data_IF_456581319060
#
_entry.id   IF_456581319060
#
_cell.length_a   1.000
_cell.length_b   1.000
_cell.length_c   1.000
_cell.angle_alpha   90.00
_cell.angle_beta   90.00
_cell.angle_gamma   90.00
#
_symmetry.space_group_name_H-M   'P 1'
#
loop_
_entity.id
_entity.type
_entity.pdbx_description
1 polymer ?
#
# COMPACT_ATOMS: atom_id res chain seq x y z
N UNK A 1 -9.85 -25.23 61.93
CA UNK A 1 -10.89 -24.08 61.94
C UNK A 1 -10.79 -23.16 60.71
N UNK A 2 -12.02 -24.24 59.43
CA UNK A 2 -12.99 -24.53 59.08
C UNK A 2 -14.00 -23.15 59.22
N UNK A 3 -14.09 -21.86 58.49
CA UNK A 3 -15.53 -21.99 57.24
C UNK A 3 -15.64 -20.94 56.05
N UNK A 4 -15.96 -21.92 54.87
CA UNK A 4 -16.40 -21.42 53.57
C UNK A 4 -16.90 -20.18 53.33
N UNK A 5 -17.16 -19.17 52.01
CA UNK A 5 -18.47 -19.49 51.15
C UNK A 5 -17.60 -18.66 50.11
N UNK A 6 -16.70 -19.26 48.91
CA UNK A 6 -17.85 -19.51 47.34
C UNK A 6 -18.18 -18.31 47.24
N UNK A 7 -17.81 -17.60 45.77
CA UNK A 7 -17.35 -18.09 44.17
C UNK A 7 -19.01 -18.11 43.88
N UNK A 8 -18.85 -17.42 42.49
CA UNK A 8 -19.67 -17.34 41.23
C UNK A 8 -19.19 -16.98 40.10
N UNK A 9 -18.54 -17.85 39.33
CA UNK A 9 -18.65 -17.68 37.78
C UNK A 9 -19.40 -17.67 37.02
N UNK A 10 -20.15 -16.37 36.64
CA UNK A 10 -21.14 -17.03 35.26
C UNK A 10 -21.02 -17.45 34.23
N UNK A 11 -21.19 -18.99 34.15
CA UNK A 11 -21.28 -19.73 32.60
C UNK A 11 -22.77 -19.36 32.34
N UNK A 12 -22.53 -19.17 30.85
CA UNK A 12 -23.74 -18.90 30.18
C UNK A 12 -24.21 -20.35 29.77
N UNK A 13 -25.27 -20.73 30.00
CA UNK A 13 -25.73 -22.11 29.51
C UNK A 13 -26.43 -22.31 28.17
N UNK A 14 -25.21 -23.85 27.52
CA UNK A 14 -25.06 -24.33 26.55
C UNK A 14 -26.82 -25.17 26.22
N UNK A 15 -27.35 -24.60 25.27
CA UNK A 15 -28.89 -25.69 25.11
C UNK A 15 -28.28 -26.56 23.96
N UNK A 16 -28.62 -28.10 24.38
CA UNK A 16 -28.52 -29.34 23.41
C UNK A 16 -29.64 -29.24 23.18
N UNK A 17 -30.25 -29.30 21.37
CA UNK A 17 -31.18 -30.40 21.10
C UNK A 17 -30.38 -31.42 20.24
N UNK A 18 -31.27 -32.53 20.65
CA UNK A 18 -31.21 -33.70 20.62
C UNK A 18 -31.44 -33.86 19.07
N UNK A 19 -30.31 -33.64 17.93
CA UNK A 19 -29.99 -35.02 17.05
C UNK A 19 -28.88 -33.79 16.10
N UNK A 20 -27.79 -34.62 16.11
CA UNK A 20 -26.36 -34.05 15.73
C UNK A 20 -26.03 -33.71 14.21
N UNK A 21 -26.48 -32.37 14.11
CA UNK A 21 -26.07 -31.89 13.14
C UNK A 21 -25.94 -30.05 13.56
N UNK A 22 -24.42 -29.23 13.01
CA UNK A 22 -24.27 -27.92 13.50
C UNK A 22 -25.35 -27.16 12.88
N UNK A 23 -25.64 -26.46 13.29
CA UNK A 23 -25.95 -25.41 12.86
C UNK A 23 -25.29 -23.83 12.43
N UNK A 24 -25.13 -23.31 11.85
CA UNK A 24 -24.33 -22.26 11.21
C UNK A 24 -25.18 -21.05 11.62
N UNK A 25 -24.91 -19.95 12.90
CA UNK A 25 -25.87 -19.18 13.05
C UNK A 25 -25.19 -17.62 12.16
N UNK A 26 -25.79 -17.51 11.26
CA UNK A 26 -25.24 -16.37 10.76
C UNK A 26 -26.68 -15.04 10.87
N UNK A 27 -25.90 -14.34 11.28
CA UNK A 27 -26.72 -13.63 12.02
C UNK A 27 -26.10 -11.75 11.86
N UNK A 28 -26.54 -10.42 10.69
CA UNK A 28 -26.10 -9.94 10.81
C UNK A 28 -26.21 -8.32 11.53
N UNK A 29 -24.98 -7.54 11.77
CA UNK A 29 -24.64 -6.34 12.54
C UNK A 29 -24.08 -5.59 11.92
N UNK A 30 -24.36 -4.46 11.97
CA UNK A 30 -23.47 -3.21 11.54
C UNK A 30 -23.92 -2.68 9.87
N UNK A 31 -25.13 -2.13 9.82
CA UNK A 31 -25.23 -1.22 8.37
C UNK A 31 -24.79 0.22 9.02
N UNK A 32 -24.12 0.18 8.27
CA UNK A 32 -22.84 1.73 8.63
C UNK A 32 -24.40 2.95 7.50
N UNK A 33 -24.62 3.18 7.78
CA UNK A 33 -25.74 4.66 7.32
C UNK A 33 -24.49 5.49 6.32
N UNK A 34 -24.00 5.89 5.24
CA UNK A 34 -23.42 6.60 4.64
C UNK A 34 -24.51 7.95 4.61
N UNK A 35 -24.10 9.05 5.22
CA UNK A 35 -25.21 10.33 5.41
C UNK A 35 -23.74 10.94 3.98
N UNK A 36 -24.84 11.09 2.66
CA UNK A 36 -24.40 12.07 1.77
C UNK A 36 -24.73 13.19 2.36
N UNK A 37 -23.91 14.11 2.87
CA UNK A 37 -24.22 15.41 2.79
C UNK A 37 -24.19 16.29 1.63
N UNK A 38 -25.63 16.76 0.63
CA UNK A 38 -25.35 17.79 0.05
C UNK A 38 -25.27 19.09 0.75
N UNK A 39 -24.66 20.31 0.79
CA UNK A 39 -24.92 21.49 0.79
C UNK A 39 -24.28 22.43 0.12
N UNK A 40 -25.21 22.93 -0.85
CA UNK A 40 -25.14 24.10 -1.07
C UNK A 40 -26.22 24.62 -1.43
N UNK A 41 -26.49 25.81 -0.49
CA UNK A 41 -27.63 27.03 -0.53
C UNK A 41 -27.30 28.46 -0.46
N UNK A 42 -27.26 28.87 -2.21
CA UNK A 42 -27.50 30.50 -1.94
C UNK A 42 -28.75 30.59 -2.25
N UNK A 43 -28.92 32.35 -1.32
CA UNK A 43 -29.94 32.68 -0.73
C UNK A 43 -30.71 33.33 -2.16
N UNK A 44 -32.33 32.80 -1.65
CA UNK A 44 -33.32 33.81 -2.56
C UNK A 44 -34.24 35.09 -1.80
N UNK A 45 -33.84 36.35 -2.68
CA UNK A 45 -34.42 37.55 -2.66
C UNK A 45 -35.94 38.25 -3.42
N UNK A 46 -37.23 38.53 -2.58
CA UNK A 46 -38.29 38.27 -2.84
C UNK A 46 -38.38 39.39 -3.47
N UNK A 47 -39.59 39.65 -4.09
CA UNK A 47 -41.23 40.28 -5.04
C UNK A 47 -41.20 39.84 -6.44
N UNK A 48 -42.59 39.72 -6.60
CA UNK A 48 -44.08 40.63 -5.52
C UNK A 48 -45.54 40.73 -6.97
N UNK A 49 -46.07 39.49 -6.39
CA UNK A 49 -47.57 39.93 -6.70
C UNK A 49 -47.87 40.66 -8.23
N UNK A 50 -48.87 39.80 -8.77
CA UNK A 50 -50.47 39.89 -9.00
C UNK A 50 -50.76 40.00 -10.05
N UNK A 51 -51.70 39.52 -10.92
CA UNK A 51 -52.16 39.54 -12.30
C UNK A 51 -53.27 38.64 -12.70
N UNK A 52 -54.57 38.65 -12.66
CA UNK A 52 -55.54 37.84 -13.07
C UNK A 52 -55.92 37.64 -14.43
N UNK A 53 -56.57 36.34 -14.49
CA UNK A 53 -57.25 35.68 -15.49
C UNK A 53 -57.56 35.98 -16.88
N UNK A 54 -57.82 35.83 -17.91
CA UNK A 54 -59.15 34.90 -18.94
C UNK A 54 -58.55 35.06 -20.10
N UNK A 55 -58.88 33.59 -21.00
CA UNK A 55 -59.92 33.57 -21.36
C UNK A 55 -60.14 33.51 -22.74
N UNK A 56 -60.38 32.15 -23.84
CA UNK A 56 -60.97 32.26 -24.99
C UNK A 56 -59.61 31.51 -25.94
N UNK A 57 -59.72 30.45 -26.52
CA UNK A 57 -59.37 29.62 -27.84
C UNK A 57 -59.97 30.60 -28.89
N UNK A 58 -59.18 30.93 -29.79
CA UNK A 58 -59.16 29.88 -31.20
C UNK A 58 -58.68 29.76 -31.99
N UNK A 59 -58.95 28.42 -32.74
CA UNK A 59 -57.85 27.97 -33.98
C UNK A 59 -58.65 28.01 -35.06
N UNK A 60 -58.76 28.19 -36.23
CA UNK A 60 -57.38 27.58 -37.24
C UNK A 60 -56.93 28.37 -38.35
N UNK A 61 -55.94 28.55 -39.23
CA UNK A 61 -55.80 28.29 -40.36
C UNK A 61 -55.43 29.22 -41.00
N UNK A 62 -54.98 28.99 -42.60
CA UNK A 62 -53.25 29.61 -42.69
C UNK A 62 -53.07 30.44 -43.63
N UNK A 63 -51.57 30.94 -43.87
CA UNK A 63 -50.44 31.30 -44.76
C UNK A 63 -48.98 31.01 -45.21
N UNK A 64 -48.80 30.91 -46.00
CA UNK A 64 -47.66 30.45 -46.78
C UNK A 64 -46.70 31.61 -46.50
N UNK A 65 -45.34 30.80 -46.32
CA UNK A 65 -44.10 31.29 -47.09
C UNK A 65 -43.00 30.80 -45.87
N UNK A 66 -41.96 29.70 -46.51
CA UNK A 66 -40.68 29.78 -47.38
C UNK A 66 -39.74 30.21 -46.54
N UNK A 67 -38.58 29.43 -46.38
CA UNK A 67 -37.48 30.05 -46.12
C UNK A 67 -36.24 28.84 -45.23
N UNK A 68 -35.89 28.52 -46.24
CA UNK A 68 -34.13 27.64 -45.58
C UNK A 68 -34.07 26.75 -45.09
N UNK A 69 -33.87 25.64 -45.48
CA UNK A 69 -33.11 24.69 -45.19
C UNK A 69 -31.86 24.45 -44.77
N UNK A 70 -31.21 25.17 -43.79
CA UNK A 70 -29.68 24.99 -43.26
C UNK A 70 -30.01 24.00 -43.33
N UNK A 71 -29.06 23.27 -43.92
CA UNK A 71 -28.15 21.46 -43.64
C UNK A 71 -26.99 22.21 -42.90
N UNK A 72 -27.27 22.48 -41.43
CA UNK A 72 -26.19 21.86 -40.74
C UNK A 72 -25.47 20.96 -40.99
N UNK A 73 -24.41 20.43 -41.93
CA UNK A 73 -23.33 19.84 -41.53
C UNK A 73 -22.84 19.50 -40.40
N UNK A 74 -23.32 18.97 -39.59
CA UNK A 74 -22.70 19.05 -38.18
C UNK A 74 -21.13 17.85 -39.08
N UNK A 75 -20.12 18.60 -38.94
CA UNK A 75 -18.87 17.68 -38.85
C UNK A 75 -18.70 17.01 -37.72
N UNK A 76 -18.83 15.97 -38.00
CA UNK A 76 -18.56 14.76 -36.80
C UNK A 76 -16.92 14.73 -37.21
N UNK A 77 -16.29 15.34 -36.39
CA UNK A 77 -14.62 15.24 -36.04
C UNK A 77 -14.94 13.68 -35.96
N UNK A 78 -14.05 13.09 -36.58
CA UNK A 78 -13.74 11.52 -36.52
C UNK A 78 -13.29 11.86 -34.81
N UNK A 79 -14.07 10.83 -33.96
CA UNK A 79 -14.16 10.46 -32.19
C UNK A 79 -11.98 10.82 -32.45
N UNK A 80 -11.24 11.31 -32.04
CA UNK A 80 -10.13 11.54 -31.68
C UNK A 80 -9.65 9.58 -31.32
N UNK A 81 -8.98 9.06 -31.75
CA UNK A 81 -8.67 7.96 -31.17
C UNK A 81 -8.62 7.29 -29.96
N UNK A 82 -9.45 6.82 -29.00
CA UNK A 82 -8.91 6.68 -27.82
C UNK A 82 -8.09 5.34 -28.15
N UNK A 83 -7.22 5.66 -27.27
CA UNK A 83 -5.86 4.61 -27.21
C UNK A 83 -5.61 4.87 -25.89
N UNK A 84 -4.88 3.44 -25.10
CA UNK A 84 -4.36 3.69 -24.10
C UNK A 84 -3.00 2.93 -24.38
N UNK A 85 -1.45 3.05 -23.66
CA UNK A 85 -0.52 1.85 -23.70
C UNK A 85 -0.34 1.23 -22.68
N UNK A 86 -0.46 -0.55 -23.46
CA UNK A 86 -0.60 -1.80 -22.30
C UNK A 86 0.95 -2.13 -22.61
N UNK A 87 1.73 -1.77 -21.22
CA UNK A 87 3.29 -2.38 -20.44
C UNK A 87 2.53 -3.62 -19.69
N UNK A 88 3.03 -4.87 -20.64
CA UNK A 88 3.49 -5.83 -20.27
C UNK A 88 5.23 -5.82 -19.44
N UNK A 89 4.87 -7.44 -18.51
CA UNK A 89 6.09 -7.83 -17.19
C UNK A 89 7.30 -7.05 -18.01
N UNK A 90 7.15 -7.91 -19.39
CA UNK A 90 8.93 -7.63 -19.96
C UNK A 90 9.09 -6.32 -20.54
N UNK A 91 8.24 -5.81 -20.92
CA UNK A 91 8.19 -4.49 -20.99
C UNK A 91 8.34 -3.38 -20.21
N UNK A 92 7.96 -3.70 -18.63
CA UNK A 92 8.05 -2.83 -17.41
C UNK A 92 9.24 -3.42 -17.33
N UNK A 93 9.79 -4.43 -17.01
CA UNK A 93 11.11 -4.81 -16.71
C UNK A 93 12.49 -3.90 -17.33
N UNK A 94 12.71 -4.29 -18.94
CA UNK A 94 12.89 -3.27 -20.04
C UNK A 94 12.86 -1.85 -19.11
N UNK A 95 11.92 -1.14 -19.18
CA UNK A 95 11.91 0.26 -18.28
C UNK A 95 12.68 0.39 -16.60
N UNK A 96 12.90 -0.39 -16.12
CA UNK A 96 13.22 -0.35 -14.96
C UNK A 96 14.88 -0.62 -15.05
N UNK A 97 15.26 -1.01 -16.01
CA UNK A 97 16.61 -1.63 -16.36
C UNK A 97 17.20 -0.16 -16.55
N UNK A 98 16.54 1.16 -16.83
CA UNK A 98 16.87 1.96 -16.79
C UNK A 98 16.54 3.20 -16.08
N UNK A 99 16.23 2.46 -15.07
CA UNK A 99 15.72 3.48 -14.04
C UNK A 99 15.98 3.03 -12.46
N UNK A 100 16.48 3.82 -11.90
CA UNK A 100 16.56 3.53 -10.40
C UNK A 100 15.50 3.87 -9.90
N UNK A 101 14.76 2.23 -9.29
CA UNK A 101 13.29 2.87 -8.29
C UNK A 101 13.29 3.38 -6.72
N UNK A 102 15.23 3.27 -6.34
CA UNK A 102 15.63 3.97 -5.01
C UNK A 102 14.81 5.19 -5.58
N UNK A 103 16.14 5.81 -6.40
CA UNK A 103 15.80 7.45 -6.05
C UNK A 103 14.35 7.73 -6.38
N UNK A 104 13.44 6.64 -7.13
CA UNK A 104 11.93 7.37 -7.83
C UNK A 104 11.36 7.15 -6.42
N UNK A 105 11.46 6.58 -5.69
CA UNK A 105 10.99 6.17 -4.00
C UNK A 105 11.71 7.52 -3.58
N UNK A 106 12.76 7.98 -3.26
CA UNK A 106 12.98 8.61 -2.34
C UNK A 106 12.42 9.98 -2.83
N UNK A 107 12.61 10.52 -3.72
CA UNK A 107 11.62 11.35 -4.89
C UNK A 107 9.98 11.53 -4.34
N UNK A 108 9.44 10.41 -4.04
CA UNK A 108 8.08 10.05 -4.50
C UNK A 108 8.07 10.60 -2.40
N UNK A 109 8.63 10.26 -1.73
CA UNK A 109 8.51 10.41 -0.32
C UNK A 109 8.60 11.73 0.12
N UNK A 110 10.19 12.31 -0.53
CA UNK A 110 10.19 14.39 -0.63
C UNK A 110 8.42 15.08 -0.97
N UNK A 111 8.33 14.88 -1.88
CA UNK A 111 6.77 15.35 -2.32
C UNK A 111 6.38 15.05 -1.27
N UNK A 112 5.49 13.78 -0.91
CA UNK A 112 4.40 13.71 -0.01
C UNK A 112 4.66 14.64 1.68
N UNK A 113 5.73 14.52 1.76
CA UNK A 113 6.85 15.33 2.65
C UNK A 113 6.89 16.93 2.75
N UNK A 114 6.88 17.20 1.61
CA UNK A 114 6.35 18.55 1.34
C UNK A 114 4.69 18.96 1.15
N UNK A 115 3.59 18.20 1.48
CA UNK A 115 2.44 18.49 0.79
C UNK A 115 1.90 18.46 0.10
N UNK A 116 2.51 17.74 -1.16
CA UNK A 116 2.31 17.68 -2.71
C UNK A 116 1.77 16.20 -3.28
N UNK A 117 1.63 15.53 -2.46
CA UNK A 117 0.84 14.18 -2.63
C UNK A 117 -0.63 14.75 -2.29
N UNK A 118 -1.27 13.41 -3.06
CA UNK A 118 -2.74 13.14 -2.25
C UNK A 118 -2.89 11.65 -2.65
N UNK A 119 -3.40 11.25 -1.30
CA UNK A 119 -3.23 9.75 -0.74
C UNK A 119 -5.10 9.56 -0.27
N UNK A 120 -5.84 9.32 -1.63
CA UNK A 120 -7.36 8.93 -0.95
C UNK A 120 -7.65 7.58 -0.56
N UNK A 121 -8.08 7.03 0.54
CA UNK A 121 -8.90 5.94 1.15
C UNK A 121 -9.21 4.95 -0.14
N UNK A 122 -8.28 3.34 0.36
CA UNK A 122 -8.04 2.61 -0.58
C UNK A 122 -9.34 2.07 -0.55
N UNK A 123 -9.51 1.42 -1.83
CA UNK A 123 -10.92 0.47 -1.98
C UNK A 123 -10.40 -0.91 -1.58
N UNK A 124 -11.22 -1.48 -0.47
CA UNK A 124 -10.71 -2.93 -0.39
C UNK A 124 -12.21 -4.18 0.03
N UNK A 125 -11.66 -5.17 -0.83
CA UNK A 125 -12.69 -5.49 -0.96
C UNK A 125 -12.54 -7.30 -0.63
N UNK A 126 -12.90 -7.99 0.83
CA UNK A 126 -12.15 -9.15 0.90
C UNK A 126 -13.31 -10.14 0.58
N UNK A 127 -13.13 -11.37 -0.06
CA UNK A 127 -13.93 -12.61 -0.32
C UNK A 127 -12.84 -14.21 0.02
N UNK A 128 -13.45 -14.96 0.32
CA UNK A 128 -13.61 -16.18 0.66
C UNK A 128 -13.55 -16.89 -1.20
N UNK A 129 -12.10 -16.90 -2.07
CA UNK A 129 -12.30 -18.27 -2.99
C UNK A 129 -12.87 -19.68 -2.69
N UNK A 130 -13.02 -20.43 -3.83
CA UNK A 130 -13.49 -21.57 -3.94
C UNK A 130 -12.93 -22.56 -2.85
N UNK A 131 -11.57 -22.53 -3.09
CA UNK A 131 -11.13 -23.53 -2.40
C UNK A 131 -11.08 -23.25 -0.34
N UNK A 132 -11.66 -22.01 -0.03
CA UNK A 132 -11.75 -21.45 1.13
C UNK A 132 -11.01 -21.00 1.66
N UNK A 133 -10.04 -19.88 0.38
CA UNK A 133 -8.42 -19.47 1.07
C UNK A 133 -9.12 -18.06 1.06
N UNK A 134 -8.87 -17.61 1.97
CA UNK A 134 -8.24 -15.77 2.00
C UNK A 134 -8.15 -15.12 0.88
N UNK A 135 -9.02 -14.41 -0.14
CA UNK A 135 -8.98 -13.09 -0.81
C UNK A 135 -9.08 -12.40 -0.71
N UNK A 136 -8.46 -10.89 -1.73
CA UNK A 136 -8.66 -9.28 -1.67
C UNK A 136 -8.51 -8.73 -2.74
N UNK A 137 -9.16 -7.78 -3.26
CA UNK A 137 -8.55 -6.74 -3.78
C UNK A 137 -8.52 -5.01 -3.53
N UNK A 138 -7.26 -5.08 -3.32
CA UNK A 138 -7.32 -3.01 -3.59
C UNK A 138 -7.10 -2.30 -4.34
N UNK A 139 -7.87 -1.49 -3.98
CA UNK A 139 -7.71 -0.14 -5.53
C UNK A 139 -7.13 0.97 -4.58
N UNK A 140 -6.15 1.30 -5.01
CA UNK A 140 -4.96 2.33 -4.64
C UNK A 140 -5.31 3.70 -5.57
N UNK A 141 -5.61 4.83 -5.28
CA UNK A 141 -5.62 5.96 -5.88
C UNK A 141 -4.37 6.68 -5.46
N UNK A 142 -3.86 7.54 -6.33
CA UNK A 142 -2.93 8.46 -5.97
C UNK A 142 -2.52 9.39 -6.42
N UNK A 143 -1.95 10.94 -6.39
CA UNK A 143 -1.79 11.89 -6.70
C UNK A 143 -0.69 12.54 -6.65
N UNK A 144 0.58 13.19 -7.26
CA UNK A 144 1.88 13.51 -6.93
C UNK A 144 1.77 15.02 -7.90
N UNK A 145 2.05 16.09 -7.11
CA UNK A 145 2.44 17.16 -7.75
C UNK A 145 3.57 17.87 -8.15
N UNK A 146 3.82 17.65 -9.50
CA UNK A 146 5.62 17.70 -9.86
C UNK A 146 5.49 19.37 -10.67
N UNK A 147 6.98 19.29 -10.46
CA UNK A 147 6.41 20.78 -11.35
C UNK A 147 6.68 20.86 -13.18
N UNK A 148 6.85 19.86 -13.34
CA UNK A 148 6.49 19.64 -14.84
C UNK A 148 5.12 18.90 -15.12
N UNK A 149 4.29 19.03 -13.69
CA UNK A 149 2.67 18.60 -13.66
C UNK A 149 2.48 17.82 -12.72
N UNK A 150 0.94 17.68 -12.63
CA UNK A 150 0.44 16.36 -11.93
C UNK A 150 0.25 15.38 -12.30
N UNK A 151 0.70 14.38 -11.53
CA UNK A 151 0.65 13.11 -11.86
C UNK A 151 -0.97 12.21 -11.51
N UNK A 152 -1.95 11.66 -12.17
CA UNK A 152 -3.04 11.04 -11.69
C UNK A 152 -2.85 9.35 -11.87
N UNK A 153 -2.77 8.53 -11.06
CA UNK A 153 -2.77 7.37 -11.16
C UNK A 153 -3.79 6.03 -10.41
N UNK A 154 -3.77 4.87 -10.63
CA UNK A 154 -4.51 4.18 -9.32
C UNK A 154 -3.30 2.40 -10.01
N UNK A 155 -3.16 1.71 -8.30
CA UNK A 155 -3.12 0.20 -8.74
C UNK A 155 -4.37 -0.34 -8.42
N UNK A 156 -4.59 -1.34 -9.06
CA UNK A 156 -5.66 -2.56 -8.67
C UNK A 156 -4.65 -3.54 -8.21
N UNK A 157 -4.68 -4.31 -7.27
CA UNK A 157 -3.55 -5.29 -6.86
C UNK A 157 -4.93 -6.22 -6.23
N UNK A 158 -4.60 -7.76 -6.38
CA UNK A 158 -5.14 -8.88 -5.77
C UNK A 158 -4.75 -9.40 -5.22
N UNK A 159 -5.07 -10.22 -3.91
CA UNK A 159 -4.15 -11.46 -3.47
C UNK A 159 -4.72 -12.46 -3.04
N UNK A 160 -4.28 -13.58 -3.18
CA UNK A 160 -5.31 -15.01 -2.56
C UNK A 160 -4.32 -16.10 -2.16
N UNK A 161 -4.28 -15.77 -0.68
CA UNK A 161 -2.91 -16.75 -0.01
C UNK A 161 -2.72 -18.26 -0.63
N UNK A 162 -3.51 -18.95 -1.13
CA UNK A 162 -3.33 -20.13 -2.03
C UNK A 162 -2.77 -20.00 -2.95
N UNK A 163 -2.61 -19.10 -4.09
CA UNK A 163 -1.52 -19.00 -4.87
C UNK A 163 -0.53 -19.78 -5.13
N UNK A 164 0.24 -19.48 -4.30
CA UNK A 164 1.34 -20.07 -4.17
C UNK A 164 1.53 -21.61 -4.45
N UNK A 165 0.47 -21.82 -3.69
CA UNK A 165 0.43 -23.69 -3.95
C UNK A 165 -0.04 -24.27 -5.39
N UNK A 166 -0.62 -23.38 -6.09
CA UNK A 166 -0.89 -23.42 -7.25
C UNK A 166 0.42 -23.46 -8.90
N UNK A 167 1.40 -22.85 -8.08
CA UNK A 167 2.04 -21.93 -8.70
C UNK A 167 2.52 -20.72 -9.71
N UNK A 168 1.22 -20.17 -8.40
CA UNK A 168 0.82 -18.42 -9.30
C UNK A 168 1.25 -17.74 -8.27
N UNK A 169 1.61 -16.88 -8.67
CA UNK A 169 2.03 -15.29 -7.82
C UNK A 169 0.90 -15.31 -6.60
N UNK A 170 1.60 -15.00 -5.00
CA UNK A 170 0.20 -14.59 -4.53
C UNK A 170 -0.65 -13.25 -4.45
N UNK A 171 0.15 -12.14 -5.39
CA UNK A 171 -0.61 -11.04 -5.74
C UNK A 171 -0.12 -11.03 -6.87
N UNK A 172 -1.14 -10.22 -7.59
CA UNK A 172 -0.69 -9.43 -9.11
C UNK A 172 -1.78 -8.62 -9.88
N UNK A 173 -1.99 -7.41 -10.14
CA UNK A 173 -3.12 -6.39 -10.34
C UNK A 173 -2.75 -5.90 -12.16
N UNK A 174 -3.03 -4.86 -11.86
CA UNK A 174 -2.76 -3.65 -13.10
C UNK A 174 -2.62 -1.99 -12.67
N UNK A 175 -1.68 -1.22 -12.83
CA UNK A 175 -1.20 -0.02 -13.01
C UNK A 175 -1.60 1.16 -13.51
N UNK A 176 -2.42 1.91 -13.42
CA UNK A 176 -3.00 3.34 -14.45
C UNK A 176 -2.22 4.18 -14.08
N UNK A 177 -2.06 5.05 -15.12
CA UNK A 177 -1.72 6.36 -15.34
C UNK A 177 -3.27 7.16 -15.96
N UNK A 178 -3.45 8.49 -15.73
CA UNK A 178 -4.64 9.17 -16.40
C UNK A 178 -3.87 10.08 -16.63
N UNK A 179 -4.11 10.76 -17.87
CA UNK A 179 -4.18 12.15 -18.63
C UNK A 179 -4.78 13.03 -17.75
N UNK A 180 -3.94 14.18 -17.04
CA UNK A 180 -4.67 14.95 -15.83
C UNK A 180 -5.52 16.28 -17.13
N UNK A 181 -5.50 16.33 -17.86
CA UNK A 181 -6.72 17.21 -18.72
C UNK A 181 -8.01 16.57 -19.02
N UNK A 182 -8.25 15.22 -19.72
CA UNK A 182 -9.07 14.34 -19.95
C UNK A 182 -9.68 13.83 -18.58
N UNK A 183 -8.74 12.98 -17.95
CA UNK A 183 -9.06 12.52 -16.78
C UNK A 183 -9.54 10.38 -17.48
N UNK A 184 -8.95 10.69 -19.02
CA UNK A 184 -8.85 9.06 -19.34
C UNK A 184 -7.72 8.62 -19.02
N UNK A 185 -8.17 7.09 -18.93
CA UNK A 185 -6.78 6.15 -19.14
C UNK A 185 -5.60 6.45 -20.21
N UNK A 186 -4.48 6.86 -19.85
CA UNK A 186 -3.61 6.72 -20.88
C UNK A 186 -2.20 5.66 -20.86
N UNK A 187 -2.16 4.95 -19.89
CA UNK A 187 -1.73 3.70 -19.69
C UNK A 187 -2.52 3.17 -18.94
N UNK A 188 -1.88 1.31 -18.67
CA UNK A 188 -2.32 0.15 -18.42
C UNK A 188 -1.00 -0.58 -18.28
N UNK A 189 -0.79 -1.20 -17.14
CA UNK A 189 0.93 -2.07 -17.01
C UNK A 189 0.77 -2.87 -15.92
N UNK A 190 1.11 -4.41 -15.67
CA UNK A 190 1.09 -5.25 -14.88
C UNK A 190 1.85 -4.57 -13.59
N UNK A 191 1.10 -4.51 -12.24
CA UNK A 191 1.56 -4.28 -11.20
C UNK A 191 1.87 -5.09 -10.33
N UNK A 192 2.11 -6.09 -10.42
CA UNK A 192 2.39 -7.07 -9.71
C UNK A 192 4.32 -7.11 -8.83
N UNK A 193 4.93 -7.14 -10.25
CA UNK A 193 6.25 -6.57 -10.55
C UNK A 193 6.28 -5.20 -9.51
N UNK A 194 5.71 -4.39 -10.18
CA UNK A 194 6.13 -3.13 -10.03
C UNK A 194 5.72 -2.92 -8.63
N UNK A 195 4.87 -3.26 -7.59
CA UNK A 195 4.75 -3.21 -5.95
C UNK A 195 5.33 -4.07 -5.61
N UNK A 196 6.36 -5.17 -6.33
CA UNK A 196 7.59 -5.91 -5.43
C UNK A 196 8.80 -5.05 -5.45
N UNK A 197 8.67 -4.08 -6.51
CA UNK A 197 10.05 -2.96 -6.93
C UNK A 197 9.71 -1.94 -5.69
N UNK A 198 9.06 -1.23 -5.87
CA UNK A 198 8.69 0.09 -5.10
C UNK A 198 8.77 -0.25 -4.06
N UNK A 199 7.87 -1.49 -3.30
CA UNK A 199 8.20 -2.10 -1.80
C UNK A 199 9.68 -1.97 -1.06
N UNK A 200 10.22 -2.94 -2.53
CA UNK A 200 11.41 -2.84 -2.07
C UNK A 200 12.69 -1.89 -2.15
N UNK A 201 12.21 -1.01 -3.12
CA UNK A 201 13.02 0.81 -2.99
C UNK A 201 13.08 1.43 -1.93
N UNK A 202 11.48 1.10 -1.23
CA UNK A 202 11.46 1.85 -0.16
C UNK A 202 12.20 1.23 1.12
N UNK A 203 12.44 0.03 1.66
CA UNK A 203 13.10 -0.80 2.27
C UNK A 203 14.77 0.18 2.17
N UNK A 204 14.90 0.05 0.73
CA UNK A 204 16.91 0.78 0.23
C UNK A 204 16.55 1.77 0.87
N UNK A 205 15.42 2.58 0.89
CA UNK A 205 15.55 4.48 0.81
C UNK A 205 15.60 4.36 2.58
N UNK A 206 15.13 3.38 3.04
CA UNK A 206 15.06 3.11 4.91
C UNK A 206 16.21 3.51 5.12
N UNK A 207 17.14 1.77 4.49
CA UNK A 207 18.30 1.83 5.06
C UNK A 207 19.52 2.82 4.57
N UNK A 208 19.38 3.37 3.61
CA UNK A 208 20.24 4.56 2.88
C UNK A 208 20.05 5.52 4.23
N UNK A 209 18.45 6.23 4.94
CA UNK A 209 18.43 7.14 5.51
C UNK A 209 18.86 6.92 6.92
N UNK A 210 18.20 5.60 7.83
CA UNK A 210 17.72 5.25 9.19
C UNK A 210 18.29 3.92 9.23
N UNK A 211 19.01 3.16 8.30
CA UNK A 211 19.82 1.93 8.38
C UNK A 211 21.08 2.11 9.29
N UNK A 212 21.89 1.04 9.57
CA UNK A 212 23.31 1.17 10.45
C UNK A 212 24.22 1.88 9.34
N UNK A 213 25.33 2.82 9.90
CA UNK A 213 26.22 3.38 9.31
C UNK A 213 26.92 2.36 8.20
N UNK A 214 27.26 1.38 9.03
CA UNK A 214 28.27 0.27 8.48
C UNK A 214 27.42 -1.29 8.46
N UNK A 215 27.54 -1.97 7.21
CA UNK A 215 26.64 -3.33 7.74
C UNK A 215 27.12 -4.00 6.70
N UNK A 216 27.26 -5.67 6.62
CA UNK A 216 27.86 -6.58 5.48
C UNK A 216 26.72 -7.45 4.98
N UNK A 217 25.76 -7.75 5.68
CA UNK A 217 24.67 -8.52 5.46
C UNK A 217 23.48 -8.17 5.55
N UNK A 218 22.80 -9.06 5.31
CA UNK A 218 20.61 -8.51 4.97
C UNK A 218 20.09 -9.99 5.51
N UNK A 219 19.35 -10.11 6.24
CA UNK A 219 18.83 -11.02 6.48
C UNK A 219 16.86 -10.78 5.94
N UNK A 220 16.79 -12.13 5.50
CA UNK A 220 15.04 -12.04 4.83
C UNK A 220 14.40 -13.23 5.82
N UNK A 221 13.17 -12.51 6.18
CA UNK A 221 12.24 -13.41 6.58
C UNK A 221 11.07 -13.86 6.18
N UNK A 222 11.05 -14.69 5.46
CA UNK A 222 9.60 -15.40 3.99
C UNK A 222 10.83 -14.58 2.88
N UNK A 223 10.24 -15.52 2.16
CA UNK A 223 11.48 -15.68 0.46
C UNK A 223 10.33 -15.93 -0.54
N UNK A 224 9.23 -15.16 -0.23
CA UNK A 224 8.68 -15.02 -1.49
C UNK A 224 9.28 -14.08 -2.52
N UNK A 225 8.16 -13.41 -3.54
CA UNK A 225 7.92 -12.71 -4.55
C UNK A 225 9.38 -11.07 -4.03
N UNK A 226 9.02 -10.67 -2.65
CA UNK A 226 9.16 -9.60 -2.51
C UNK A 226 10.97 -9.73 -1.62
N UNK A 227 11.53 -11.01 -1.60
CA UNK A 227 12.73 -11.22 -1.40
C UNK A 227 13.45 -11.02 -2.50
N UNK A 228 13.07 -11.69 -3.83
CA UNK A 228 13.39 -11.59 -4.50
C UNK A 228 13.72 -10.31 -5.54
N UNK A 229 12.75 -9.03 -5.07
CA UNK A 229 12.60 -8.16 -5.64
C UNK A 229 13.80 -6.99 -4.21
N UNK A 230 13.55 -7.45 -2.87
CA UNK A 230 14.99 -6.80 -2.49
C UNK A 230 16.06 -7.49 -2.93
N UNK A 231 16.10 -8.46 -3.08
CA UNK A 231 17.78 -8.70 -3.57
C UNK A 231 18.22 -7.95 -4.72
N UNK A 232 16.66 -8.03 -5.69
CA UNK A 232 17.36 -7.17 -7.04
C UNK A 232 17.60 -5.91 -7.13
N UNK A 233 17.13 -4.89 -6.01
CA UNK A 233 17.88 -3.86 -5.52
C UNK A 233 18.72 -3.76 -4.70
N UNK A 234 19.11 -4.75 -3.92
CA UNK A 234 20.54 -4.76 -2.80
C UNK A 234 21.45 -4.66 -3.67
N UNK A 235 21.77 -5.50 -4.72
CA UNK A 235 22.87 -5.28 -5.12
C UNK A 235 22.95 -3.98 -5.49
N UNK A 236 22.60 -2.98 -6.54
CA UNK A 236 22.61 -2.06 -6.69
C UNK A 236 22.34 -0.68 -6.08
N UNK A 237 21.94 -1.05 -4.82
CA UNK A 237 21.44 0.11 -3.74
C UNK A 237 22.75 0.07 -2.63
N UNK A 238 23.62 -1.41 -2.60
CA UNK A 238 24.48 -1.60 -1.57
C UNK A 238 25.44 -2.29 -2.23
N UNK A 239 26.68 -2.14 -3.10
CA UNK A 239 27.12 -3.09 -3.54
C UNK A 239 28.10 -3.57 -2.94
N UNK A 240 28.61 -3.47 -1.59
CA UNK A 240 29.45 -3.95 -0.77
C UNK A 240 28.73 -4.70 0.29
N UNK A 241 27.43 -5.46 0.23
CA UNK A 241 26.69 -6.48 0.98
C UNK A 241 26.66 -7.22 0.16
N UNK A 242 26.91 -8.44 0.78
CA UNK A 242 27.51 -9.77 0.20
C UNK A 242 26.49 -10.70 0.86
N UNK A 243 26.86 -10.95 2.18
CA UNK A 243 26.22 -12.03 2.98
C UNK A 243 24.71 -11.98 2.97
N UNK A 244 23.84 -12.66 2.46
CA UNK A 244 22.12 -12.96 2.80
C UNK A 244 21.83 -14.08 3.57
N UNK A 245 20.78 -13.98 4.70
CA UNK A 245 20.87 -14.99 5.51
C UNK A 245 19.25 -15.15 5.08
N UNK A 246 18.51 -15.77 5.10
CA UNK A 246 17.17 -16.35 4.78
C UNK A 246 16.52 -17.22 5.34
N UNK A 247 15.28 -17.25 6.13
CA UNK A 247 14.75 -17.94 6.66
C UNK A 247 13.11 -18.34 6.62
N UNK A 248 12.81 -19.25 5.69
CA UNK A 248 11.23 -19.45 5.60
C UNK A 248 10.61 -20.71 6.19
N UNK A 249 9.51 -20.72 6.57
CA UNK A 249 8.98 -22.09 7.34
C UNK A 249 8.82 -23.13 5.95
N UNK A 250 8.39 -22.74 4.73
CA UNK A 250 9.16 -23.88 3.44
C UNK A 250 10.44 -23.97 3.33
N UNK A 251 10.82 -24.91 3.85
CA UNK A 251 12.28 -24.83 2.97
C UNK A 251 12.98 -25.17 1.77
N UNK A 252 11.35 -25.35 1.10
CA UNK A 252 11.20 -25.54 -0.36
C UNK A 252 11.48 -24.55 -0.97
N UNK A 253 10.83 -23.04 -0.52
CA UNK A 253 10.66 -22.36 -1.00
C UNK A 253 12.41 -21.09 -0.77
N UNK A 254 12.81 -21.29 0.43
CA UNK A 254 14.07 -21.23 0.88
C UNK A 254 14.88 -21.51 -0.29
N UNK A 255 15.22 -23.25 -0.36
CA UNK A 255 15.80 -23.41 -1.70
C UNK A 255 15.89 -23.39 -3.14
N UNK A 256 14.69 -22.65 -3.10
CA UNK A 256 14.12 -22.14 -4.77
C UNK A 256 14.99 -20.77 -4.70
N UNK A 257 14.98 -19.57 -3.68
CA UNK A 257 15.08 -18.29 -3.36
C UNK A 257 16.83 -18.17 -3.74
N UNK A 258 17.28 -19.43 -2.57
CA UNK A 258 18.63 -19.36 -2.78
C UNK A 258 19.24 -19.79 -4.65
N UNK A 259 18.28 -20.51 -5.12
CA UNK A 259 18.43 -21.15 -6.37
C UNK A 259 19.13 -20.29 -7.46
N UNK A 260 17.69 -19.24 -7.38
CA UNK A 260 17.40 -17.70 -7.94
C UNK A 260 19.04 -17.19 -7.75
N UNK A 261 19.09 -16.98 -6.53
CA UNK A 261 19.96 -15.78 -6.17
C UNK A 261 21.14 -16.48 -6.82
N UNK A 262 21.71 -17.54 -7.08
CA UNK A 262 23.00 -17.67 -7.30
C UNK A 262 22.88 -17.63 -8.71
N UNK A 263 21.76 -17.37 -9.79
CA UNK A 263 21.50 -17.73 -10.92
C UNK A 263 21.56 -16.26 -11.07
N UNK A 264 20.88 -15.32 -10.50
CA UNK A 264 20.44 -13.64 -10.95
C UNK A 264 21.77 -12.51 -10.47
N UNK A 265 22.48 -13.12 -9.35
CA UNK A 265 23.17 -12.37 -8.17
C UNK A 265 24.20 -13.12 -8.31
N UNK A 266 25.01 -14.25 -8.51
CA UNK A 266 26.28 -14.79 -8.44
C UNK A 266 27.22 -14.00 -6.82
N UNK A 267 27.40 -12.81 -6.97
CA UNK A 267 27.68 -11.86 -6.22
C UNK A 267 27.61 -12.14 -4.57
N UNK A 268 26.35 -12.71 -4.36
CA UNK A 268 25.58 -12.93 -3.28
C UNK A 268 25.59 -14.12 -2.83
N UNK A 269 26.41 -14.01 -1.19
CA UNK A 269 26.24 -15.37 -0.36
C UNK A 269 24.98 -15.53 0.01
N UNK A 270 23.77 -16.67 -0.30
CA UNK A 270 22.89 -16.65 0.29
C UNK A 270 22.69 -18.03 1.01
N UNK A 271 22.34 -18.12 2.17
CA UNK A 271 22.25 -19.11 2.97
C UNK A 271 21.01 -19.39 3.90
N UNK A 272 20.59 -20.55 4.17
CA UNK A 272 19.06 -20.78 4.67
C UNK A 272 19.72 -21.43 6.28
N UNK A 273 19.16 -20.05 7.48
CA UNK A 273 19.15 -20.48 8.40
C UNK A 273 18.19 -21.72 9.10
N UNK A 274 18.33 -21.98 10.27
CA UNK A 274 17.41 -23.24 10.30
C UNK A 274 15.97 -23.06 11.04
N UNK A 275 16.69 -21.03 11.85
CA UNK A 275 15.11 -20.84 12.61
C UNK A 275 15.42 -19.44 12.24
N UNK A 276 14.10 -17.88 12.61
CA UNK A 276 14.00 -16.85 11.84
C UNK A 276 15.14 -16.45 13.68
N UNK A 277 15.45 -16.69 14.45
CA UNK A 277 16.19 -16.32 15.17
C UNK A 277 17.70 -16.66 15.24
N UNK A 278 18.34 -17.28 14.61
CA UNK A 278 19.51 -17.73 13.71
C UNK A 278 19.35 -16.65 12.82
N UNK A 279 18.57 -16.67 12.25
CA UNK A 279 18.44 -15.81 10.61
C UNK A 279 18.86 -14.04 11.64
N UNK A 280 17.99 -13.69 12.18
CA UNK A 280 18.27 -12.47 12.92
C UNK A 280 19.13 -12.23 13.27
N UNK A 281 19.94 -13.16 14.34
CA UNK A 281 21.40 -12.67 14.99
C UNK A 281 22.34 -12.98 13.92
N UNK A 282 21.94 -12.86 12.71
CA UNK A 282 23.36 -13.43 11.72
C UNK A 282 24.15 -11.93 11.00
N UNK A 283 22.89 -11.03 11.29
CA UNK A 283 22.84 -9.80 10.30
C UNK A 283 22.17 -8.54 11.19
N UNK A 284 23.23 -7.52 10.97
CA UNK A 284 22.03 -6.51 11.90
C UNK A 284 21.04 -5.77 11.10
N UNK A 285 20.75 -6.10 9.79
CA UNK A 285 19.12 -5.77 9.11
C UNK A 285 18.51 -6.99 8.89
N UNK A 286 17.51 -6.89 9.16
CA UNK A 286 16.37 -7.80 9.39
C UNK A 286 15.40 -7.22 8.18
N UNK A 287 14.73 -7.55 7.53
CA UNK A 287 13.58 -7.18 6.55
C UNK A 287 12.66 -8.63 6.72
N UNK A 288 11.61 -8.16 6.93
CA UNK A 288 10.12 -9.20 7.02
C UNK A 288 9.83 -9.06 5.92
N UNK A 289 9.31 -9.90 5.40
CA UNK A 289 8.35 -10.23 3.80
C UNK A 289 7.51 -11.80 4.05
N UNK A 290 7.10 -11.76 4.84
CA UNK A 290 6.15 -12.87 5.31
C UNK A 290 3.84 -12.51 4.78
N UNK A 291 4.06 -13.41 5.58
CA UNK A 291 1.67 -13.19 5.33
C UNK A 291 1.62 -13.23 6.89
N UNK A 292 2.32 -13.33 7.52
CA UNK A 292 1.85 -13.50 8.76
C UNK A 292 0.54 -12.69 9.46
N UNK A 293 0.11 -13.40 10.05
CA UNK A 293 -1.24 -12.55 10.36
C UNK A 293 -1.11 -12.11 12.29
N UNK A 294 -0.13 -13.00 12.87
CA UNK A 294 0.02 -13.22 14.33
C UNK A 294 1.69 -13.41 14.60
N UNK A 295 2.13 -11.93 15.35
CA UNK A 295 2.89 -11.34 15.68
C UNK A 295 3.95 -12.36 16.17
N UNK A 296 5.12 -12.61 16.27
CA UNK A 296 6.09 -14.05 16.68
C UNK A 296 7.20 -13.19 16.51
N UNK A 297 8.09 -12.52 16.32
CA UNK A 297 9.60 -11.60 16.36
C UNK A 297 9.12 -10.57 16.95
N UNK A 298 9.62 -11.31 18.73
CA UNK A 298 10.28 -10.09 19.91
C UNK A 298 11.25 -9.29 20.03
N UNK A 299 11.15 -8.18 20.67
CA UNK A 299 12.30 -7.34 20.50
C UNK A 299 13.75 -8.07 21.21
N UNK A 300 13.24 -8.77 22.49
CA UNK A 300 15.08 -9.59 22.51
C UNK A 300 15.85 -10.05 21.05
N UNK A 301 15.13 -10.57 19.97
CA UNK A 301 15.88 -10.91 19.11
C UNK A 301 16.71 -9.74 18.56
N UNK A 302 16.59 -8.65 18.51
CA UNK A 302 17.36 -7.80 18.21
C UNK A 302 18.55 -7.34 18.91
N UNK A 303 19.74 -7.46 18.39
CA UNK A 303 21.27 -6.78 19.15
C UNK A 303 20.74 -4.98 18.98
N UNK A 304 21.61 -4.74 19.71
CA UNK A 304 22.41 -3.25 19.44
C UNK A 304 22.85 -3.00 18.17
N UNK A 305 22.18 -1.76 17.60
CA UNK A 305 22.98 -1.50 16.16
C UNK A 305 22.25 -2.13 14.87
N UNK A 306 21.00 -3.11 15.48
CA UNK A 306 19.87 -3.57 14.38
C UNK A 306 19.01 -2.84 13.70
N UNK A 307 18.81 -2.64 12.84
CA UNK A 307 17.61 -2.17 11.72
C UNK A 307 16.41 -3.15 10.83
N UNK A 308 15.75 -2.62 11.58
CA UNK A 308 14.55 -3.87 10.75
C UNK A 308 13.32 -2.56 10.13
N UNK A 309 13.30 -3.64 8.82
CA UNK A 309 12.35 -3.31 7.86
C UNK A 309 10.93 -3.99 8.12
N UNK A 310 9.60 -3.83 9.12
CA UNK A 310 8.52 -3.96 9.05
C UNK A 310 7.48 -4.13 7.97
N UNK A 311 8.30 -4.89 6.82
CA UNK A 311 7.11 -5.03 5.19
C UNK A 311 6.28 -5.07 5.25
N UNK A 312 5.82 -6.43 5.50
CA UNK A 312 4.48 -7.58 6.05
C UNK A 312 3.77 -6.83 7.23
N UNK A 313 4.05 -6.30 8.07
CA UNK A 313 3.29 -5.67 8.89
C UNK A 313 3.13 -6.87 10.05
N UNK A 314 2.79 -7.62 9.87
CA UNK A 314 2.27 -9.04 10.83
C UNK A 314 3.33 -9.46 11.62
N UNK A 315 4.51 -9.01 11.37
CA UNK A 315 5.85 -9.86 12.25
C UNK A 315 5.97 -9.68 13.86
N UNK A 316 6.48 -8.43 13.56
CA UNK A 316 6.73 -7.78 14.86
C UNK A 316 5.70 -7.71 15.96
N UNK A 317 5.63 -8.01 17.23
CA UNK A 317 5.16 -8.12 18.68
C UNK A 317 5.21 -6.39 19.06
N UNK A 318 3.97 -6.24 20.01
CA UNK A 318 4.08 -4.88 20.84
C UNK A 318 5.26 -4.59 21.52
N UNK A 319 6.19 -5.50 22.10
CA UNK A 319 7.40 -4.62 22.49
C UNK A 319 8.01 -4.37 21.80
N UNK A 320 8.14 -4.95 20.30
CA UNK A 320 9.18 -4.26 19.63
C UNK A 320 9.17 -2.79 19.28
N UNK A 321 8.06 -2.33 19.09
CA UNK A 321 7.87 -1.11 19.00
C UNK A 321 7.79 -0.10 20.00
N UNK A 322 7.99 -0.77 21.33
CA UNK A 322 7.81 -0.17 22.62
C UNK A 322 9.22 0.14 22.94
N UNK A 323 9.77 -0.60 22.56
CA UNK A 323 11.39 -0.91 23.20
C UNK A 323 11.97 -0.61 22.10
N UNK A 324 11.60 0.53 20.98
CA UNK A 324 12.89 0.48 19.68
C UNK A 324 13.46 1.52 19.88
N UNK A 325 14.56 1.74 19.86
CA UNK A 325 15.24 3.30 20.11
C UNK A 325 14.75 4.17 19.05
N UNK A 326 14.05 4.10 17.65
CA UNK A 326 13.50 4.94 16.60
C UNK A 326 12.68 3.94 16.05
N UNK A 327 11.42 4.47 15.79
CA UNK A 327 10.40 3.82 14.54
C UNK A 327 10.03 4.90 13.73
N UNK A 328 10.11 5.03 12.68
CA UNK A 328 9.58 5.45 11.27
C UNK A 328 8.53 4.96 10.63
N UNK A 329 7.45 5.87 9.91
CA UNK A 329 6.63 5.48 9.32
C UNK A 329 6.74 5.68 7.79
N UNK A 330 5.93 5.64 7.22
CA UNK A 330 5.69 6.45 5.94
C UNK A 330 4.71 7.30 5.59
N UNK A 331 3.27 7.05 5.98
CA UNK A 331 2.05 7.88 6.23
C UNK A 331 1.55 7.36 7.47
N UNK A 332 1.36 8.42 9.07
CA UNK A 332 1.18 8.10 10.37
C UNK A 332 -0.21 8.17 10.41
N UNK A 333 -1.22 8.74 8.90
CA UNK A 333 -2.73 8.85 9.24
C UNK A 333 -3.30 6.98 8.78
N UNK A 334 -2.40 7.09 7.58
CA UNK A 334 -2.96 5.55 6.97
C UNK A 334 -2.48 4.59 8.09
N UNK A 335 -1.46 4.68 9.04
CA UNK A 335 -1.28 3.26 9.59
C UNK A 335 -1.90 3.33 11.18
N UNK A 336 -2.21 4.66 11.18
CA UNK A 336 -3.47 4.79 12.81
C UNK A 336 -4.64 4.36 12.38
N UNK A 337 -5.14 4.53 11.01
CA UNK A 337 -6.45 4.33 10.12
C UNK A 337 -6.46 3.04 10.20
N UNK A 338 -5.54 2.05 10.42
CA UNK A 338 -5.89 0.52 10.60
C UNK A 338 -5.42 -0.46 11.28
N UNK A 339 -6.03 -0.51 12.76
CA UNK A 339 -5.97 -1.17 13.77
C UNK A 339 -5.63 -2.44 13.89
N UNK A 340 -6.10 -3.22 12.77
CA UNK A 340 -5.37 -4.63 12.43
C UNK A 340 -3.89 -5.07 12.38
N UNK A 341 -3.19 -3.67 12.22
CA UNK A 341 -2.07 -3.67 12.32
C UNK A 341 -1.37 -3.19 13.65
N UNK A 342 -0.12 -3.99 14.21
CA UNK A 342 -0.03 -3.64 15.60
C UNK A 342 0.55 -1.81 16.09
N UNK A 343 1.38 -1.15 14.81
CA UNK A 343 1.65 0.08 15.49
C UNK A 343 0.55 1.07 15.03
N UNK A 344 -0.40 0.79 14.35
CA UNK A 344 -1.86 1.30 14.04
C UNK A 344 -2.63 1.14 15.63
N UNK A 345 -2.93 -0.05 16.24
CA UNK A 345 -3.14 -0.27 17.26
C UNK A 345 -2.91 0.48 18.36
N UNK A 346 -1.69 0.32 18.48
CA UNK A 346 -0.75 0.88 19.50
C UNK A 346 -0.93 2.54 19.34
N UNK A 347 -1.14 3.19 18.27
CA UNK A 347 -1.26 4.63 17.92
C UNK A 347 -2.90 5.08 18.71
N UNK A 348 -3.70 4.14 17.73
CA UNK A 348 -5.06 4.25 18.30
C UNK A 348 -5.24 4.58 20.04
N UNK A 349 -4.70 3.56 20.27
CA UNK A 349 -4.81 3.03 21.94
C UNK A 349 -3.81 4.05 23.42
N UNK A 350 -2.70 4.40 22.21
CA UNK A 350 -2.33 5.86 22.67
C UNK A 350 -0.67 5.32 23.44
N UNK A 351 -0.55 3.63 23.39
CA UNK A 351 0.56 3.66 23.74
C UNK A 351 1.62 3.84 22.89
N UNK A 352 1.76 4.20 21.69
CA UNK A 352 2.60 4.67 20.49
C UNK A 352 1.74 6.29 20.52
N UNK A 353 2.60 6.89 20.69
CA UNK A 353 1.77 8.55 19.98
C UNK A 353 2.77 8.80 18.44
N UNK A 354 1.87 10.40 18.00
CA UNK A 354 2.94 11.01 16.64
C UNK A 354 3.49 11.96 17.38
N UNK A 355 4.46 12.28 16.53
CA UNK A 355 5.31 13.20 17.00
C UNK A 355 4.88 14.70 17.57
N UNK A 356 5.19 15.19 19.04
CA UNK A 356 4.90 16.62 19.49
C UNK A 356 2.99 16.81 20.05
N UNK A 357 2.84 14.68 20.31
CA UNK A 357 1.31 14.91 21.19
C UNK A 357 1.53 13.60 22.21
N UNK A 358 2.25 13.88 22.94
CA UNK A 358 3.18 13.21 24.03
C UNK A 358 2.57 13.76 24.97
N UNK A 359 1.56 13.11 26.21
CA UNK A 359 0.47 13.69 26.82
C UNK A 359 -0.96 14.61 26.68
N UNK A 360 -1.22 14.52 25.43
CA UNK A 360 -2.75 14.13 25.61
C UNK A 360 -3.42 14.16 25.83
N UNK A 361 -4.57 14.81 26.75
CA UNK A 361 -5.62 14.11 27.48
C UNK A 361 -6.15 12.69 26.80
N UNK A 362 -6.31 11.47 27.32
CA UNK A 362 -6.54 10.09 26.91
C UNK A 362 -5.45 9.35 26.04
N UNK A 363 -4.26 9.69 25.74
CA UNK A 363 -2.74 9.39 24.98
C UNK A 363 -2.02 9.13 26.72
N UNK A 364 -1.15 7.77 26.11
CA UNK A 364 -0.79 6.68 27.39
C UNK A 364 0.27 7.51 27.85
N UNK A 365 1.21 7.66 28.85
CA UNK A 365 2.68 7.98 28.67
C UNK A 365 4.00 7.00 27.95
N UNK A 366 3.12 6.57 26.71
CA UNK A 366 3.75 5.77 25.68
C UNK A 366 5.17 6.31 25.01
N UNK A 367 6.07 5.51 24.45
CA UNK A 367 6.74 6.56 23.25
C UNK A 367 6.29 7.12 22.13
N UNK A 368 6.71 8.09 21.27
CA UNK A 368 6.58 8.78 20.22
C UNK A 368 7.26 8.38 19.21
N UNK A 369 6.57 7.81 17.72
CA UNK A 369 7.17 7.62 16.57
C UNK A 369 7.85 9.00 16.00
N UNK A 370 9.26 8.72 15.48
CA UNK A 370 9.98 10.13 15.26
C UNK A 370 9.08 10.80 14.04
N UNK A 371 8.61 9.91 12.65
CA UNK A 371 7.84 10.84 11.44
C UNK A 371 7.81 9.88 10.82
N UNK A 372 7.81 10.41 9.13
CA UNK A 372 8.04 9.66 8.22
C UNK A 372 9.18 9.87 7.56
N UNK A 373 9.57 8.65 6.97
CA UNK A 373 10.92 8.69 5.91
C UNK A 373 11.07 9.85 5.02
N UNK A 374 10.11 10.60 4.51
CA UNK A 374 9.44 11.57 3.94
C UNK A 374 10.19 12.96 4.71
N UNK A 375 9.91 13.28 5.83
CA UNK A 375 10.70 14.11 6.94
C UNK A 375 11.51 14.26 6.72
N UNK A 376 12.22 12.54 7.23
CA UNK A 376 13.56 12.97 7.28
C UNK A 376 14.67 12.98 6.09
N UNK A 377 14.14 12.97 5.13
CA UNK A 377 14.96 13.22 3.40
C UNK A 377 14.47 14.84 3.39
N UNK A 378 13.82 15.58 3.36
CA UNK A 378 13.75 16.75 4.00
C UNK A 378 14.47 17.71 5.08
N UNK A 379 15.02 16.87 5.83
CA UNK A 379 16.24 17.32 7.19
C UNK A 379 14.58 17.98 8.19
N UNK A 380 13.52 17.61 8.10
CA UNK A 380 12.38 18.12 8.81
C UNK A 380 12.50 17.29 10.27
N UNK A 381 12.71 15.93 10.37
CA UNK A 381 13.03 15.03 11.07
C UNK A 381 14.19 14.38 11.06
N UNK A 382 15.50 14.70 12.27
CA UNK A 382 16.28 14.25 12.40
C UNK A 382 16.40 12.57 11.99
N UNK A 383 17.57 12.12 11.42
CA UNK A 383 17.81 10.54 10.99
C UNK A 383 18.72 10.07 12.67
N UNK A 384 17.06 8.90 13.07
CA UNK A 384 18.15 8.25 14.38
C UNK A 384 18.40 7.00 14.01
N UNK A 385 19.80 6.34 13.70
CA UNK A 385 20.67 5.60 13.31
C UNK A 385 21.10 4.40 14.42
N UNK A 386 20.68 3.19 14.23
CA UNK A 386 20.82 2.09 15.24
C UNK A 386 22.28 2.04 16.05
N UNK A 387 22.37 2.31 17.19
CA UNK A 387 23.40 1.95 18.13
C UNK A 387 23.52 1.45 19.34
N UNK A 388 22.73 1.88 20.19
CA UNK A 388 22.51 1.28 21.69
C UNK A 388 21.18 0.35 21.84
N UNK A 389 20.48 0.31 20.89
CA UNK A 389 19.45 -0.38 20.30
C UNK A 389 19.04 -0.72 19.17
N UNK A 390 17.80 -1.17 18.37
CA UNK A 390 17.55 -1.19 17.27
C UNK A 390 16.28 0.01 17.08
N UNK A 391 16.56 0.10 15.25
CA UNK A 391 15.90 1.08 14.79
C UNK A 391 14.40 0.39 13.82
N UNK A 392 13.47 0.77 13.89
CA UNK A 392 12.48 0.22 13.18
C UNK A 392 11.72 0.99 11.58
N UNK A 393 11.72 0.55 10.58
CA UNK A 393 11.15 0.96 9.35
C UNK A 393 9.96 0.24 9.77
N UNK A 394 8.21 0.94 9.62
CA UNK A 394 6.84 0.36 9.77
C UNK A 394 6.36 0.84 8.56
N UNK A 395 6.86 0.27 7.09
CA UNK A 395 5.88 1.08 5.50
C UNK A 395 4.32 0.87 5.61
N UNK A 396 3.74 1.28 5.90
CA UNK A 396 2.34 0.35 5.72
C UNK A 396 2.08 0.29 3.53
N UNK A 397 2.63 1.38 3.19
CA UNK A 397 2.47 0.82 1.50
C UNK A 397 1.53 2.61 1.11
N UNK A 398 1.84 3.20 0.71
CA UNK A 398 0.82 4.43 0.13
C UNK A 398 1.17 4.00 -1.43
N UNK A 399 -0.56 4.56 -2.09
CA UNK A 399 -0.57 4.33 -3.31
C UNK A 399 0.36 5.06 -4.08
N UNK A 400 1.03 6.48 -3.54
CA UNK A 400 1.67 7.06 -4.54
C UNK A 400 3.25 7.03 -4.94
N UNK A 401 3.71 5.82 -4.45
CA UNK A 401 5.17 5.15 -4.60
C UNK A 401 4.71 3.96 -5.60
N UNK A 402 3.44 3.34 -5.74
CA UNK A 402 2.87 3.30 -7.11
C UNK A 402 2.86 3.87 -8.32
N UNK A 403 1.99 4.83 -8.28
CA UNK A 403 2.16 6.05 -8.97
C UNK A 403 3.36 6.83 -9.60
N UNK A 404 3.98 7.23 -8.59
CA UNK A 404 5.79 7.75 -9.09
C UNK A 404 6.46 6.45 -9.85
N UNK A 405 6.18 5.39 -9.58
CA UNK A 405 7.17 4.35 -10.34
C UNK A 405 6.46 3.59 -11.46
N UNK A 406 5.08 3.97 -11.70
CA UNK A 406 4.28 3.70 -12.83
C UNK A 406 4.77 5.31 -13.94
N UNK A 407 4.67 6.31 -13.58
CA UNK A 407 4.76 7.50 -14.35
C UNK A 407 6.73 7.36 -14.86
N UNK A 408 7.05 7.11 -13.87
CA UNK A 408 8.64 7.07 -14.26
C UNK A 408 8.59 5.83 -15.41
N UNK A 409 7.93 4.40 -15.10
CA UNK A 409 8.07 3.70 -16.18
C UNK A 409 7.67 4.15 -17.39
N UNK A 410 6.23 4.98 -17.47
CA UNK A 410 5.53 5.34 -18.51
C UNK A 410 6.86 6.56 -19.52
N UNK A 411 7.29 6.98 -19.08
CA UNK A 411 8.19 7.91 -19.54
C UNK A 411 9.37 7.04 -20.30
N UNK A 412 9.90 6.62 -19.37
CA UNK A 412 10.93 5.34 -20.10
C UNK A 412 10.52 4.87 -21.59
N UNK A 413 9.27 4.29 -21.49
CA UNK A 413 8.87 3.23 -22.42
C UNK A 413 8.11 4.21 -23.67
N UNK A 414 7.90 5.55 -23.33
CA UNK A 414 7.67 6.40 -24.75
C UNK A 414 9.45 6.17 -24.77
N UNK A 415 10.31 6.94 -24.45
CA UNK A 415 11.18 7.00 -24.86
C UNK A 415 11.96 5.77 -25.73
N UNK A 416 11.83 4.31 -24.88
CA UNK A 416 12.02 3.10 -25.39
C UNK A 416 11.42 2.86 -26.53
N UNK A 417 9.92 3.39 -26.75
CA UNK A 417 9.16 2.75 -28.13
C UNK A 417 8.21 0.95 -28.17
N UNK A 418 8.46 1.09 -26.21
CA UNK A 418 8.54 -0.33 -26.14
C UNK A 418 6.82 -0.46 -25.73
N UNK A 419 5.87 -1.40 -25.49
CA UNK A 419 4.30 -1.42 -25.19
C UNK A 419 3.47 -1.75 -26.54
N UNK A 420 2.58 -1.81 -26.08
CA UNK A 420 1.08 -2.20 -27.11
C UNK A 420 0.34 -0.78 -27.11
N UNK A 421 -0.15 -0.80 -27.95
CA UNK A 421 -1.25 0.34 -27.99
C UNK A 421 -2.68 -0.06 -28.36
N UNK A 422 -3.56 0.18 -27.36
CA UNK A 422 -4.84 -0.62 -27.30
C UNK A 422 -5.81 0.13 -27.45
N UNK A 423 -6.91 0.12 -29.08
CA UNK A 423 -7.79 0.95 -29.35
C UNK A 423 -9.10 0.74 -27.86
N UNK A 424 -9.12 1.33 -27.98
CA UNK A 424 -10.96 1.43 -26.73
C UNK A 424 -12.04 1.60 -27.49
N UNK A 425 -11.94 1.84 -28.60
CA UNK A 425 -13.09 2.00 -29.47
C UNK A 425 -13.46 1.35 -30.63
#
# INVERSE_FOLDING_TARGET
MLRHRHGMFTRTPLLTTGDGRLLCDSSPLGAARVRVHSAISGPVHQGGSAGRSSGDRPSPQPCHSAGAHSQFSEVRKPMSQESLLFLSRPAVRACLDKLDPVEVAADVLRIQAAGRAEIPAEGYLPWTNGDGAYSRAIAMLGALHREEGPVYGMKLINAAVNNPSKGIERAGGLSFVFDPETARPKLMAEAGYLSAVRTAAYTMVSLRTVGPQTWDGITLIGTGALARAHLDLLVGAFPEVRTVVVFDLSAARAAELVAWAREEHPQLEVTVAATAAEAIAATPVTVTLTTSSEPYLRAALFAPGSFVAHVSLGDLTEEVFLGAQAVYGDDLDLIEENPRRILGSLLQEGKVTRPGTEGAPGRGAGRSVEGTLGQVLLGQVPAIRPTDGYVVSNPFGMSILDVGLIDAVHRTALELGVGQRLDLL
#
